data_IF_200989476397
#
_entry.id   IF_200989476397
#
_cell.length_a   1.000
_cell.length_b   1.000
_cell.length_c   1.000
_cell.angle_alpha   90.00
_cell.angle_beta   90.00
_cell.angle_gamma   90.00
#
_symmetry.space_group_name_H-M   'P 1'
#
loop_
_entity.id
_entity.type
_entity.pdbx_description
1 polymer ?
#
# COMPACT_ATOMS: atom_id res chain seq x y z
N UNK A 1 -4.73 7.32 40.41
CA UNK A 1 -5.47 8.39 39.48
C UNK A 1 -4.08 8.71 38.65
N UNK A 2 -3.03 7.64 38.43
CA UNK A 2 -1.86 7.99 37.59
C UNK A 2 -1.67 7.74 36.53
N UNK A 3 -2.37 6.51 36.60
CA UNK A 3 -2.72 5.23 35.60
C UNK A 3 -2.87 6.19 34.34
N UNK A 4 -3.82 6.73 34.01
CA UNK A 4 -4.37 7.69 33.10
C UNK A 4 -3.61 8.67 31.98
N UNK A 5 -2.31 9.25 32.62
CA UNK A 5 -1.92 10.22 32.44
C UNK A 5 -0.51 9.47 31.22
N UNK A 6 -0.51 8.66 31.62
CA UNK A 6 0.77 7.56 30.41
C UNK A 6 0.41 7.31 29.26
N UNK A 7 -0.75 6.60 28.85
CA UNK A 7 -1.56 6.33 28.02
C UNK A 7 -1.60 7.46 27.07
N UNK A 8 -2.44 8.71 27.48
CA UNK A 8 -2.72 9.64 26.81
C UNK A 8 -1.23 10.73 26.12
N UNK A 9 -0.09 10.31 26.59
CA UNK A 9 0.92 10.72 26.07
C UNK A 9 1.40 10.19 25.21
N UNK A 10 1.89 8.57 25.34
CA UNK A 10 1.68 8.09 23.57
C UNK A 10 1.33 7.81 22.74
N UNK A 11 -0.19 8.11 23.16
CA UNK A 11 -1.25 8.17 21.56
C UNK A 11 -0.99 9.55 21.27
N UNK A 12 -0.63 11.06 21.65
CA UNK A 12 -0.15 12.12 21.17
C UNK A 12 0.87 11.94 20.86
N UNK A 13 2.06 11.39 20.82
CA UNK A 13 3.17 11.34 20.32
C UNK A 13 2.79 10.09 19.51
N UNK A 14 2.68 9.35 19.11
CA UNK A 14 2.13 8.38 17.97
C UNK A 14 1.76 9.24 16.77
N UNK A 15 0.46 10.13 17.03
CA UNK A 15 -0.44 10.79 16.57
C UNK A 15 0.82 12.14 15.52
N UNK A 16 1.44 12.74 16.58
CA UNK A 16 2.98 13.72 15.65
C UNK A 16 3.37 13.28 14.65
N UNK A 17 3.81 11.56 15.34
CA UNK A 17 4.61 11.12 14.22
C UNK A 17 4.35 10.66 13.06
N UNK A 18 2.95 10.35 13.06
CA UNK A 18 2.21 9.63 11.51
C UNK A 18 2.41 10.67 11.24
N UNK A 19 1.85 12.20 11.27
CA UNK A 19 1.65 13.60 10.93
C UNK A 19 3.31 14.07 9.62
N UNK A 20 4.14 13.38 10.47
CA UNK A 20 5.65 13.99 10.41
C UNK A 20 6.14 12.71 9.52
N UNK A 21 5.96 11.78 9.38
CA UNK A 21 5.29 10.58 8.33
C UNK A 21 4.72 10.92 6.58
N UNK A 22 3.70 11.64 7.22
CA UNK A 22 2.84 11.48 6.01
C UNK A 22 3.40 12.61 5.23
N UNK A 23 3.93 13.68 5.87
CA UNK A 23 4.86 14.65 5.25
C UNK A 23 5.56 14.71 4.60
N UNK A 24 6.40 13.73 5.43
CA UNK A 24 7.96 13.42 4.75
C UNK A 24 7.77 12.60 3.29
N UNK A 25 6.31 11.76 3.56
CA UNK A 25 6.10 10.66 2.23
C UNK A 25 5.96 11.69 0.96
N UNK A 26 4.90 13.01 1.32
CA UNK A 26 4.28 14.57 1.07
C UNK A 26 5.16 14.88 0.03
N UNK A 27 6.58 14.71 0.46
CA UNK A 27 7.88 15.34 -0.47
C UNK A 27 8.18 14.43 -1.67
N UNK A 28 7.81 13.66 -2.06
CA UNK A 28 8.09 12.45 -2.51
C UNK A 28 6.89 12.66 -4.39
N UNK A 29 7.86 13.02 -5.41
CA UNK A 29 7.36 13.51 -6.71
C UNK A 29 7.30 12.05 -7.46
N UNK A 30 8.01 11.75 -7.38
CA UNK A 30 8.27 10.62 -8.47
C UNK A 30 9.05 9.36 -8.01
N UNK A 31 8.94 7.95 -8.52
CA UNK A 31 9.09 7.37 -7.60
C UNK A 31 9.57 5.85 -9.14
N UNK A 32 10.91 5.41 -9.36
CA UNK A 32 11.08 4.06 -9.99
C UNK A 32 12.01 3.13 -9.04
N UNK A 33 10.99 1.67 -8.66
CA UNK A 33 12.01 0.94 -8.07
C UNK A 33 11.51 -0.45 -8.27
N UNK A 34 12.08 -1.55 -8.27
CA UNK A 34 12.42 -2.81 -8.44
C UNK A 34 11.34 -3.52 -7.63
N UNK A 35 10.59 -4.55 -7.41
CA UNK A 35 10.23 -5.46 -6.69
C UNK A 35 10.11 -6.74 -7.16
N UNK A 36 9.54 -7.68 -5.81
CA UNK A 36 9.76 -8.97 -5.77
C UNK A 36 8.35 -9.46 -4.29
N UNK A 37 7.30 -9.82 -5.44
CA UNK A 37 5.68 -10.18 -4.96
C UNK A 37 5.60 -11.44 -4.89
N UNK A 38 5.72 -12.29 -3.67
CA UNK A 38 4.99 -13.54 -3.27
C UNK A 38 3.39 -13.79 -2.62
N UNK A 39 2.51 -14.20 -3.31
CA UNK A 39 1.68 -14.51 -3.32
C UNK A 39 1.36 -15.97 -2.43
N UNK A 40 1.11 -16.22 -1.46
CA UNK A 40 0.52 -17.19 -0.69
C UNK A 40 -1.25 -17.38 -0.70
N UNK A 41 -1.58 -18.17 -1.97
CA UNK A 41 -2.85 -18.55 -2.27
C UNK A 41 -3.37 -19.85 -1.26
N UNK A 42 -4.54 -19.92 -0.58
CA UNK A 42 -4.67 -20.99 0.51
C UNK A 42 -5.04 -22.19 -0.61
N UNK A 43 -5.18 -22.14 -1.86
CA UNK A 43 -5.70 -23.71 -2.42
C UNK A 43 -4.20 -23.98 -3.35
N UNK A 44 -3.09 -23.58 -3.30
CA UNK A 44 -2.05 -24.01 -3.56
C UNK A 44 -0.99 -23.97 -2.44
N UNK A 45 -0.34 -24.66 -3.18
CA UNK A 45 1.06 -25.61 -2.04
C UNK A 45 2.27 -25.18 -2.03
N UNK A 46 2.09 -24.07 -2.67
CA UNK A 46 3.43 -23.05 -2.73
C UNK A 46 3.14 -21.54 -3.04
N UNK A 47 3.82 -20.85 -3.00
CA UNK A 47 3.78 -19.64 -3.13
C UNK A 47 3.84 -19.51 -4.43
N UNK A 48 3.35 -18.36 -5.05
CA UNK A 48 3.45 -17.77 -6.65
C UNK A 48 4.20 -16.78 -6.52
N UNK A 49 5.27 -16.44 -7.09
CA UNK A 49 6.52 -15.63 -7.17
C UNK A 49 6.36 -14.63 -8.81
N UNK A 50 6.61 -13.39 -8.39
CA UNK A 50 6.78 -12.45 -9.65
C UNK A 50 7.68 -11.22 -9.07
N UNK A 51 8.15 -10.64 -10.06
CA UNK A 51 8.62 -9.53 -9.93
C UNK A 51 9.11 -8.48 -11.36
N UNK A 52 9.13 -6.73 -10.64
CA UNK A 52 9.22 -6.50 -11.77
C UNK A 52 9.34 -4.70 -11.55
N UNK A 53 8.98 -4.11 -11.51
CA UNK A 53 9.46 -2.15 -11.58
C UNK A 53 7.93 -1.86 -11.05
N UNK A 54 8.25 -0.69 -10.20
CA UNK A 54 6.40 -0.32 -9.45
C UNK A 54 7.26 1.33 -10.09
N UNK A 55 6.38 1.83 -10.52
CA UNK A 55 6.43 3.46 -11.22
C UNK A 55 5.19 4.16 -10.21
N UNK A 56 5.75 5.61 -9.90
CA UNK A 56 5.23 6.65 -9.62
C UNK A 56 4.99 7.91 -9.48
N UNK A 57 4.12 8.41 -10.07
CA UNK A 57 3.98 9.69 -10.41
C UNK A 57 2.86 10.28 -9.77
N UNK A 58 3.47 11.52 -9.02
CA UNK A 58 2.38 12.95 -8.74
C UNK A 58 1.54 13.16 -9.55
N UNK A 59 -0.08 13.47 -9.75
CA UNK A 59 -0.41 13.26 -8.19
C UNK A 59 -1.18 12.04 -8.22
N UNK A 60 -1.22 11.14 -9.25
CA UNK A 60 -2.07 9.97 -8.91
C UNK A 60 -1.95 8.79 -10.12
N UNK A 61 -0.85 8.71 -10.95
CA UNK A 61 -0.05 7.93 -11.31
C UNK A 61 0.79 6.66 -10.77
N UNK A 62 0.00 5.31 -10.17
CA UNK A 62 1.12 4.60 -10.27
C UNK A 62 0.59 3.15 -11.27
N UNK A 63 2.33 2.36 -11.36
CA UNK A 63 2.39 1.40 -12.49
C UNK A 63 2.75 0.49 -11.77
N UNK A 64 2.26 -0.47 -11.53
CA UNK A 64 3.23 -1.82 -11.81
C UNK A 64 3.38 -2.81 -12.61
N UNK A 65 4.28 -2.83 -13.40
CA UNK A 65 4.76 -3.89 -14.36
C UNK A 65 5.60 -4.90 -13.73
N UNK A 66 4.99 -5.92 -14.27
CA UNK A 66 5.56 -7.24 -14.01
C UNK A 66 6.00 -8.34 -15.38
N UNK A 67 7.53 -8.62 -14.23
CA UNK A 67 8.60 -8.69 -15.73
C UNK A 67 8.43 -10.44 -16.02
N UNK A 68 8.46 -10.64 -14.48
CA UNK A 68 8.36 -12.11 -14.74
C UNK A 68 7.40 -12.97 -13.62
N UNK A 69 6.79 -14.07 -13.82
CA UNK A 69 7.11 -14.95 -14.93
C UNK A 69 6.20 -14.66 -16.13
N UNK A 70 5.02 -13.92 -16.11
CA UNK A 70 4.52 -13.52 -16.85
C UNK A 70 4.14 -11.62 -17.51
N UNK A 71 4.73 -11.24 -18.52
CA UNK A 71 4.66 -9.75 -18.83
C UNK A 71 3.30 -9.28 -18.62
N UNK A 72 3.43 -8.11 -17.68
CA UNK A 72 1.66 -7.51 -17.42
C UNK A 72 2.04 -6.36 -17.01
N UNK A 73 1.06 -5.46 -17.38
CA UNK A 73 1.42 -4.15 -16.40
C UNK A 73 -0.05 -3.85 -16.08
N UNK A 74 -0.42 -3.09 -14.51
CA UNK A 74 -1.26 -2.59 -14.15
C UNK A 74 -1.36 -1.07 -13.93
N UNK A 75 -1.79 -0.19 -14.28
CA UNK A 75 -1.66 1.46 -14.42
C UNK A 75 -2.87 1.55 -13.58
N UNK A 76 -2.77 2.57 -12.29
CA UNK A 76 -3.51 2.99 -11.77
C UNK A 76 -3.47 5.00 -12.50
N UNK A 77 -4.35 5.68 -12.68
CA UNK A 77 -4.45 6.77 -13.03
C UNK A 77 -6.09 7.43 -13.44
N UNK A 78 -5.98 8.60 -12.77
CA UNK A 78 -7.50 9.35 -13.23
C UNK A 78 -8.45 8.27 -12.70
N UNK A 79 -8.77 7.78 -11.30
CA UNK A 79 -9.82 6.93 -11.08
C UNK A 79 -9.64 5.75 -12.20
N UNK A 80 -8.80 4.97 -12.59
CA UNK A 80 -9.40 4.06 -13.70
C UNK A 80 -8.24 3.49 -13.23
N UNK A 81 -8.22 1.91 -13.37
CA UNK A 81 -6.72 0.98 -13.74
C UNK A 81 -7.46 0.12 -15.00
N UNK A 82 -6.09 0.27 -15.48
CA UNK A 82 -5.47 -0.41 -17.03
C UNK A 82 -4.67 -1.41 -16.61
N UNK A 83 -5.28 -2.73 -17.41
CA UNK A 83 -4.54 -4.06 -17.69
C UNK A 83 -4.10 -4.40 -18.56
N UNK A 84 -2.58 -4.02 -18.81
CA UNK A 84 -2.59 -4.97 -19.97
C UNK A 84 -1.52 -6.54 -19.29
N UNK A 85 -1.87 -6.92 -20.60
CA UNK A 85 -1.32 -8.85 -20.32
C UNK A 85 -1.83 -9.33 -21.82
N UNK A 86 -0.78 -10.18 -22.09
CA UNK A 86 -0.93 -10.98 -23.63
C UNK A 86 -1.64 -10.27 -24.40
N UNK A 87 -0.85 -8.89 -24.75
CA UNK A 87 -1.31 -8.06 -25.65
C UNK A 87 -2.73 -7.64 -25.89
N UNK A 88 -3.29 -8.05 -25.01
CA UNK A 88 -4.86 -7.19 -24.71
C UNK A 88 -4.82 -6.12 -23.58
N UNK A 89 -5.37 -4.61 -23.38
CA UNK A 89 -5.81 -3.79 -22.78
C UNK A 89 -7.55 -3.93 -22.28
N UNK A 90 -7.40 -3.92 -20.97
CA UNK A 90 -8.56 -4.00 -20.25
C UNK A 90 -8.74 -2.58 -19.43
N UNK A 91 -9.67 -1.52 -19.80
CA UNK A 91 -9.77 -0.91 -18.86
C UNK A 91 -11.16 -0.51 -18.01
N UNK A 92 -10.95 -0.19 -16.64
CA UNK A 92 -11.72 -0.14 -15.54
C UNK A 92 -12.23 0.71 -14.69
N UNK A 93 -12.77 1.74 -14.71
CA UNK A 93 -13.63 2.48 -13.85
C UNK A 93 -13.42 2.05 -12.57
N UNK A 94 -12.70 2.78 -11.17
CA UNK A 94 -12.36 2.26 -9.70
C UNK A 94 -13.22 2.28 -9.46
N UNK A 95 -14.49 3.30 -9.91
CA UNK A 95 -15.50 3.19 -9.19
C UNK A 95 -16.98 2.50 -9.13
N UNK A 96 -16.23 1.50 -10.37
CA UNK A 96 -17.42 0.32 -10.38
C UNK A 96 -16.58 -1.38 -9.83
N UNK A 97 -15.89 -1.01 -8.93
CA UNK A 97 -15.59 -1.82 -8.33
C UNK A 97 -15.14 -1.58 -6.67
N UNK A 98 -16.43 -0.76 -5.61
CA UNK A 98 -16.18 -0.22 -4.73
C UNK A 98 -15.44 -1.34 -3.42
N UNK A 99 -15.19 -2.93 -3.74
CA UNK A 99 -14.69 -3.44 -3.00
C UNK A 99 -13.13 -3.68 -3.00
N UNK A 100 -12.73 -3.07 -4.21
CA UNK A 100 -11.40 -2.92 -4.54
C UNK A 100 -10.60 -1.56 -4.61
N UNK A 101 -11.67 -0.84 -4.69
CA UNK A 101 -11.16 0.76 -4.82
C UNK A 101 -10.55 1.29 -3.49
N UNK A 102 -11.11 1.25 -2.44
CA UNK A 102 -10.30 1.79 -1.20
C UNK A 102 -8.91 0.76 -0.90
N UNK A 103 -8.27 -0.27 -1.01
CA UNK A 103 -7.32 -1.02 -1.34
C UNK A 103 -6.19 -0.28 -1.72
N UNK A 104 -6.44 0.01 -3.42
CA UNK A 104 -5.59 0.57 -4.49
C UNK A 104 -5.31 2.34 -4.18
N UNK A 105 -6.23 2.79 -3.65
CA UNK A 105 -5.93 4.38 -3.13
C UNK A 105 -5.45 4.23 -1.65
N UNK A 106 -5.88 3.30 -0.84
CA UNK A 106 -4.76 2.95 -0.09
C UNK A 106 -3.35 3.54 -0.33
N UNK A 107 -2.85 2.50 -0.80
CA UNK A 107 -1.44 3.10 -1.51
C UNK A 107 -1.49 4.11 -1.90
N UNK A 108 -1.75 4.53 -2.76
CA UNK A 108 -1.80 6.08 -3.58
C UNK A 108 -1.72 7.09 -2.10
N UNK A 109 -2.90 6.72 -1.28
CA UNK A 109 -2.80 8.38 0.02
C UNK A 109 -1.47 8.17 0.55
N UNK A 110 -1.08 7.06 0.59
CA UNK A 110 0.40 6.61 1.96
C UNK A 110 1.31 7.21 0.77
N UNK A 111 1.03 6.68 -0.43
CA UNK A 111 2.60 7.50 -1.33
C UNK A 111 2.36 9.24 -1.84
N UNK A 112 1.01 9.40 -1.36
CA UNK A 112 0.67 10.82 -1.42
C UNK A 112 0.80 11.54 -0.17
N UNK A 113 1.29 11.23 1.09
CA UNK A 113 1.08 11.37 2.30
C UNK A 113 -0.56 11.89 2.57
N UNK A 114 -1.47 11.65 2.42
CA UNK A 114 -2.81 11.76 2.15
C UNK A 114 -3.31 10.79 3.30
N UNK A 115 -3.03 11.46 5.34
CA UNK A 115 -3.42 10.75 6.09
C UNK A 115 -4.92 10.99 6.00
N UNK A 116 -5.78 11.62 6.07
CA UNK A 116 -6.82 12.24 6.04
C UNK A 116 -8.23 10.64 4.96
N UNK A 117 -7.15 10.98 3.96
CA UNK A 117 -7.57 10.10 2.88
C UNK A 117 -7.78 8.91 3.51
N UNK A 118 -6.60 8.10 4.24
CA UNK A 118 -6.32 6.66 5.10
C UNK A 118 -7.40 6.80 6.20
N UNK A 119 -7.53 7.50 6.93
CA UNK A 119 -8.38 7.16 8.30
C UNK A 119 -9.89 7.44 7.49
N UNK A 120 -9.98 7.80 7.03
CA UNK A 120 -11.51 7.68 5.86
C UNK A 120 -12.17 6.34 5.89
N UNK A 121 -11.17 5.36 5.21
CA UNK A 121 -11.56 4.06 5.17
C UNK A 121 -10.48 2.81 6.09
N UNK A 122 -9.62 3.22 6.72
CA UNK A 122 -8.77 2.18 7.86
C UNK A 122 -8.31 3.09 8.99
N UNK A 123 -8.78 2.27 9.80
CA UNK A 123 -7.66 2.53 11.22
C UNK A 123 -6.67 2.61 11.08
N UNK A 124 -5.98 3.73 10.82
CA UNK A 124 -4.41 3.80 10.94
C UNK A 124 -3.41 3.51 12.23
N UNK A 125 -2.61 2.69 12.15
CA UNK A 125 -1.65 2.79 13.19
C UNK A 125 -0.31 2.99 12.98
N UNK A 126 0.54 4.10 13.62
CA UNK A 126 2.16 4.29 13.32
C UNK A 126 3.03 2.99 14.21
N UNK A 127 3.88 2.64 14.56
CA UNK A 127 5.03 2.12 15.17
C UNK A 127 6.25 2.07 14.80
N UNK A 128 7.10 2.12 15.53
CA UNK A 128 8.40 2.62 15.12
C UNK A 128 8.96 4.30 15.08
N UNK A 129 10.06 4.66 14.42
CA UNK A 129 10.23 5.86 13.75
C UNK A 129 10.29 6.07 12.63
N UNK A 130 10.83 7.36 12.42
CA UNK A 130 10.85 8.23 10.64
C UNK A 130 12.12 7.23 10.13
N UNK A 131 12.84 6.71 10.67
CA UNK A 131 14.12 6.22 10.28
C UNK A 131 13.71 5.05 10.13
N UNK A 132 12.67 4.10 10.77
CA UNK A 132 12.09 2.71 10.71
C UNK A 132 10.73 2.82 11.04
N UNK A 133 9.96 2.65 10.06
CA UNK A 133 8.36 2.70 10.75
C UNK A 133 7.61 1.44 9.69
N UNK A 134 6.49 1.16 10.69
CA UNK A 134 5.25 0.15 10.07
C UNK A 134 3.91 0.85 10.25
N UNK A 135 2.72 0.81 9.35
CA UNK A 135 1.72 1.55 9.17
C UNK A 135 1.49 0.30 8.76
N UNK A 136 -0.07 0.21 10.13
CA UNK A 136 -0.89 -0.93 10.10
C UNK A 136 -2.02 -0.49 9.93
N UNK A 137 -2.96 -0.84 8.46
CA UNK A 137 -4.13 -0.41 8.16
C UNK A 137 -5.16 -1.39 8.33
N UNK A 138 -6.21 -1.44 9.13
CA UNK A 138 -7.23 -2.15 9.29
C UNK A 138 -8.48 -1.49 8.89
N UNK A 139 -9.44 -2.36 7.87
CA UNK A 139 -10.54 -1.59 7.40
C UNK A 139 -11.47 -1.22 8.34
N UNK A 140 -11.99 -0.01 8.29
CA UNK A 140 -12.97 0.42 9.05
C UNK A 140 -14.58 -0.27 8.72
N UNK A 141 -14.83 -0.85 7.80
CA UNK A 141 -15.95 -1.04 7.60
C UNK A 141 -16.33 -2.44 7.50
N UNK A 142 -17.46 -3.03 7.55
CA UNK A 142 -17.46 -5.07 7.44
C UNK A 142 -17.32 -5.63 6.11
N UNK A 143 -17.87 -4.48 5.26
CA UNK A 143 -17.74 -4.72 3.55
C UNK A 143 -16.76 -4.71 2.89
N UNK A 144 -15.68 -3.84 4.02
CA UNK A 144 -13.84 -4.28 3.03
C UNK A 144 -13.19 -5.04 4.06
N UNK A 145 -13.54 -5.15 5.09
CA UNK A 145 -12.98 -6.73 6.07
C UNK A 145 -13.59 -8.00 5.29
N UNK A 146 -14.29 -7.66 4.68
CA UNK A 146 -14.66 -9.42 3.86
C UNK A 146 -14.07 -9.69 2.95
N UNK A 147 -12.94 -8.56 1.93
CA UNK A 147 -12.30 -8.53 1.08
C UNK A 147 -10.66 -8.82 1.63
N UNK A 148 -10.21 -7.71 2.45
CA UNK A 148 -8.92 -7.71 3.39
C UNK A 148 -9.12 -7.85 4.77
N UNK A 149 -8.39 -8.06 5.62
CA UNK A 149 -8.32 -8.11 7.09
C UNK A 149 -7.43 -7.02 7.21
N UNK A 150 -5.92 -7.05 6.58
CA UNK A 150 -4.70 -6.11 7.21
C UNK A 150 -3.83 -5.68 5.90
N UNK A 151 -3.19 -4.58 5.84
CA UNK A 151 -2.43 -4.04 5.22
C UNK A 151 -1.09 -3.78 6.24
N UNK A 152 -0.11 -4.18 5.96
CA UNK A 152 0.99 -3.77 6.66
C UNK A 152 2.33 -3.00 5.89
N UNK A 153 2.62 -1.90 5.92
CA UNK A 153 3.37 -0.69 5.17
C UNK A 153 4.56 -0.52 5.85
N UNK A 154 5.71 -1.44 5.07
CA UNK A 154 7.14 -0.88 6.26
C UNK A 154 7.88 0.19 5.39
N UNK A 155 8.63 0.91 6.18
CA UNK A 155 9.75 1.79 5.50
C UNK A 155 10.83 2.62 6.26
N UNK A 156 12.07 3.13 5.54
CA UNK A 156 12.54 3.80 6.29
C UNK A 156 12.29 5.50 5.48
N UNK A 157 12.69 6.72 6.76
CA UNK A 157 12.51 7.93 5.81
C UNK A 157 11.21 7.76 4.80
N UNK A 158 11.17 8.00 3.71
CA UNK A 158 10.52 8.78 2.70
C UNK A 158 10.16 7.06 2.07
N UNK A 159 10.74 5.98 1.94
CA UNK A 159 11.08 4.82 1.17
C UNK A 159 10.13 3.71 1.94
N UNK A 160 9.21 3.03 0.76
CA UNK A 160 8.64 1.85 1.61
C UNK A 160 9.56 0.70 0.52
N UNK A 161 9.62 0.12 2.03
CA UNK A 161 10.65 -1.42 1.64
C UNK A 161 9.35 -2.27 1.50
N UNK A 162 8.28 -2.96 2.25
CA UNK A 162 7.44 -3.99 1.83
C UNK A 162 6.01 -3.26 2.19
N UNK A 163 5.32 -4.08 1.26
CA UNK A 163 3.56 -3.60 1.56
C UNK A 163 3.33 -5.40 1.26
N UNK A 164 2.77 -5.80 2.42
CA UNK A 164 1.52 -7.21 2.96
C UNK A 164 0.51 -6.62 2.79
N UNK A 165 0.08 -7.49 2.68
CA UNK A 165 -1.80 -7.96 2.29
C UNK A 165 -2.54 -9.38 2.92
N UNK A 166 -3.32 -8.72 3.98
CA UNK A 166 -4.24 -10.15 4.05
C UNK A 166 -4.99 -10.19 3.88
N UNK A 167 -5.92 -11.18 3.20
CA UNK A 167 -7.40 -11.05 2.33
C UNK A 167 -7.81 -11.94 3.30
N UNK A 168 -9.11 -12.06 3.28
CA UNK A 168 -10.70 -12.38 4.21
C UNK A 168 -10.54 -14.01 3.91
N UNK A 169 -10.53 -14.30 2.80
CA UNK A 169 -9.94 -16.05 2.01
C UNK A 169 -9.28 -16.64 3.13
N UNK A 170 -8.01 -16.07 3.11
CA UNK A 170 -6.83 -16.62 4.21
C UNK A 170 -5.60 -16.04 3.33
N UNK A 171 -5.16 -15.95 1.68
CA UNK A 171 -4.84 -15.54 1.03
C UNK A 171 -4.02 -14.08 1.71
N UNK A 172 -2.52 -14.30 1.42
CA UNK A 172 -1.64 -13.07 1.50
C UNK A 172 -0.52 -12.73 0.62
N UNK A 173 -0.99 -11.57 0.23
CA UNK A 173 0.83 -11.24 -0.03
C UNK A 173 1.79 -10.45 0.26
N UNK A 174 2.81 -10.60 -0.10
CA UNK A 174 3.76 -9.84 0.17
C UNK A 174 5.04 -9.27 -0.74
N UNK A 175 5.01 -7.43 -0.80
CA UNK A 175 5.68 -7.05 -1.89
C UNK A 175 6.79 -6.45 -1.33
N UNK A 176 8.50 -7.18 -1.25
CA UNK A 176 9.46 -6.43 -1.04
C UNK A 176 10.11 -5.81 -2.80
N UNK A 177 10.06 -4.39 -1.94
CA UNK A 177 10.37 -2.95 -2.17
C UNK A 177 12.19 -3.03 -2.50
N UNK A 178 12.57 -2.78 -3.74
CA UNK A 178 13.97 -2.96 -3.91
C UNK A 178 14.56 -1.27 -3.79
N UNK A 179 15.50 -0.63 -3.94
CA UNK A 179 16.09 0.78 -4.05
C UNK A 179 15.17 1.03 -5.32
N UNK A 180 15.40 2.51 -5.28
CA UNK A 180 15.45 3.33 -6.52
C UNK A 180 16.18 2.97 -7.42
N UNK A 181 15.65 3.13 -8.81
CA UNK A 181 16.47 2.63 -9.95
C UNK A 181 16.26 3.80 -11.24
N UNK A 182 17.74 3.86 -11.24
CA UNK A 182 18.00 5.24 -12.20
C UNK A 182 16.45 5.62 -13.18
N UNK A 183 16.22 6.61 -13.37
CA UNK A 183 15.22 7.16 -14.72
C UNK A 183 15.20 6.63 -16.03
#
# INVERSE_FOLDING_TARGET
>A
MLLGLLIEVSVRAADSDLDRLMALLATRVHGHVSFVEEDELAVLDRPVRSSGELFYDRPDRLEKRTLAPHPASVILEHGSITIQSHGHEHVLALRDYPQVAPFVESLRATLAGDRQALEQVFQVTFAGTLERWTLTLVPSDAKLKSVAQLIHIDGERDELHSVSITLADGDRSVMTIGSSLPP
#
